data_IF_603322173540
#
_entry.id   IF_603322173540
#
_cell.length_a   1.000
_cell.length_b   1.000
_cell.length_c   1.000
_cell.angle_alpha   90.00
_cell.angle_beta   90.00
_cell.angle_gamma   90.00
#
_symmetry.space_group_name_H-M   'P 1'
#
loop_
_entity.id
_entity.type
_entity.pdbx_description
1 polymer ?
#
# COMPACT_ATOMS: atom_id res chain seq x y z
N UNK A 1 -11.76 -10.66 3.38
CA UNK A 1 -11.19 -10.81 4.83
C UNK A 1 -10.34 -9.87 4.85
N UNK A 2 -10.74 -8.75 5.50
CA UNK A 2 -9.60 -7.51 5.07
C UNK A 2 -8.71 -7.80 6.25
N UNK A 3 -7.23 -6.93 5.37
CA UNK A 3 -6.02 -7.25 5.84
C UNK A 3 -6.12 -5.90 6.57
N UNK A 4 -5.79 -6.68 8.19
CA UNK A 4 -5.50 -5.57 9.82
C UNK A 4 -3.83 -5.31 9.68
N UNK A 5 -3.42 -4.21 10.02
CA UNK A 5 -1.93 -3.96 9.94
C UNK A 5 -2.35 -3.16 11.55
N UNK A 6 -1.72 -3.67 12.93
CA UNK A 6 -1.68 -3.66 14.12
C UNK A 6 -0.89 -2.38 14.66
N UNK A 7 -1.13 -1.86 15.75
CA UNK A 7 -0.87 -0.63 16.07
C UNK A 7 0.85 -0.68 16.33
N UNK A 8 1.23 -1.94 16.32
CA UNK A 8 2.96 -1.90 16.62
C UNK A 8 3.25 -1.92 15.00
N UNK A 9 2.90 -2.39 14.23
CA UNK A 9 3.29 -2.31 12.47
C UNK A 9 2.88 -1.19 12.33
N UNK A 10 2.29 -0.32 12.13
CA UNK A 10 2.08 1.25 12.19
C UNK A 10 2.99 2.23 12.87
N UNK A 11 3.49 1.67 14.18
CA UNK A 11 4.33 2.69 15.13
C UNK A 11 5.62 2.29 14.30
N UNK A 12 6.20 1.32 13.61
CA UNK A 12 7.29 1.17 13.33
C UNK A 12 7.52 1.75 12.05
N UNK A 13 6.22 1.64 11.11
CA UNK A 13 5.76 2.14 10.08
C UNK A 13 6.18 3.92 9.91
N UNK A 14 5.84 4.41 11.18
CA UNK A 14 5.91 5.80 11.81
C UNK A 14 7.12 6.75 11.54
N UNK A 15 8.00 5.51 12.24
CA UNK A 15 9.54 5.65 12.34
C UNK A 15 10.33 5.56 11.26
N UNK A 16 9.82 4.76 10.63
CA UNK A 16 10.54 4.63 8.65
C UNK A 16 10.33 5.62 7.95
N UNK A 17 9.32 6.32 8.32
CA UNK A 17 8.51 7.45 7.00
C UNK A 17 8.33 8.61 7.95
N UNK A 18 9.61 9.09 8.99
CA UNK A 18 8.95 10.23 9.83
C UNK A 18 8.98 11.46 8.91
N UNK A 19 10.42 11.57 8.04
CA UNK A 19 10.61 12.61 6.78
C UNK A 19 9.36 12.58 5.67
N UNK A 20 8.25 11.94 5.71
CA UNK A 20 7.16 11.95 4.65
C UNK A 20 5.70 12.06 5.30
N UNK A 21 5.56 13.59 5.69
CA UNK A 21 4.36 13.67 6.28
C UNK A 21 2.98 12.97 5.56
N UNK A 22 2.69 13.45 4.73
CA UNK A 22 1.70 12.82 3.66
C UNK A 22 1.46 11.02 3.99
N UNK A 23 2.81 10.52 4.21
CA UNK A 23 2.72 8.94 4.56
C UNK A 23 2.25 9.00 5.71
N UNK A 24 2.85 9.65 6.45
CA UNK A 24 2.10 9.98 8.30
C UNK A 24 0.81 9.84 8.50
N UNK A 25 0.31 10.94 7.60
CA UNK A 25 -1.49 11.13 7.19
C UNK A 25 -1.90 9.79 7.15
N UNK A 26 -1.52 9.08 6.11
CA UNK A 26 -2.07 7.73 5.45
C UNK A 26 -1.99 6.77 7.03
N UNK A 27 -0.85 7.20 7.46
CA UNK A 27 -0.74 5.80 8.94
C UNK A 27 -2.16 6.32 9.78
N UNK A 28 -2.05 7.53 10.11
CA UNK A 28 -3.07 8.25 10.64
C UNK A 28 -4.32 7.64 10.55
N UNK A 29 -4.55 8.04 9.31
CA UNK A 29 -6.12 7.18 9.01
C UNK A 29 -6.03 5.79 9.00
N UNK A 30 -4.83 4.95 8.62
CA UNK A 30 -5.21 3.76 9.21
C UNK A 30 -5.22 3.32 10.22
N UNK A 31 -4.51 3.55 11.58
CA UNK A 31 -4.82 3.50 12.89
C UNK A 31 -6.40 3.89 13.42
N UNK A 32 -6.84 5.11 12.52
CA UNK A 32 -8.11 5.68 12.48
C UNK A 32 -9.29 4.98 12.09
N UNK A 33 -9.12 3.71 11.46
CA UNK A 33 -9.75 2.45 10.50
C UNK A 33 -9.27 1.09 11.21
N UNK A 34 -8.37 1.40 12.84
CA UNK A 34 -8.46 0.04 13.74
C UNK A 34 -7.56 -0.62 13.03
N UNK A 35 -6.78 -0.55 12.22
CA UNK A 35 -5.84 -1.16 10.90
C UNK A 35 -6.40 -1.97 10.00
N UNK A 36 -7.64 -1.25 9.87
CA UNK A 36 -8.41 -2.31 8.56
C UNK A 36 -7.37 -1.07 6.93
N UNK A 37 -6.81 -2.17 6.12
CA UNK A 37 -6.08 -1.59 5.22
C UNK A 37 -6.95 -1.17 4.04
N UNK A 38 -8.22 -1.73 3.73
CA UNK A 38 -9.13 -1.75 3.08
C UNK A 38 -10.20 -0.37 3.35
N UNK A 39 -10.65 -0.32 4.54
CA UNK A 39 -11.30 1.23 4.99
C UNK A 39 -10.28 2.41 5.22
N UNK A 40 -8.70 2.04 5.32
CA UNK A 40 -8.32 3.22 5.14
C UNK A 40 -7.98 3.67 3.95
N UNK A 41 -7.44 2.62 2.88
CA UNK A 41 -7.59 2.93 1.55
C UNK A 41 -8.91 3.57 0.94
N UNK A 42 -9.96 3.06 1.05
CA UNK A 42 -11.45 4.09 0.39
C UNK A 42 -11.12 5.29 1.43
N UNK A 43 -11.04 5.25 2.76
CA UNK A 43 -11.04 6.38 3.09
C UNK A 43 -9.94 7.76 2.87
N UNK A 44 -8.98 7.15 2.26
CA UNK A 44 -7.84 7.85 1.89
C UNK A 44 -8.05 8.61 0.34
N UNK A 45 -8.97 7.43 -0.58
CA UNK A 45 -8.90 7.41 -1.76
C UNK A 45 -10.14 8.94 -1.83
N UNK A 46 -11.23 8.64 -0.95
CA UNK A 46 -12.43 9.68 -1.16
C UNK A 46 -11.56 10.96 -0.76
N UNK A 47 -10.50 11.06 0.18
CA UNK A 47 -10.11 12.41 0.44
C UNK A 47 -8.83 12.96 -0.91
N UNK A 48 -8.80 11.58 -1.64
CA UNK A 48 -8.55 12.48 -2.91
C UNK A 48 -8.87 12.54 -4.18
N UNK A 49 -10.61 12.74 -3.80
CA UNK A 49 -11.14 12.90 -5.07
C UNK A 49 -11.47 11.55 -5.62
N UNK A 50 -11.60 10.30 -5.36
CA UNK A 50 -11.51 9.66 -5.58
C UNK A 50 -13.29 9.15 -5.78
N UNK A 51 -13.76 7.80 -6.32
CA UNK A 51 -14.91 7.60 -5.96
C UNK A 51 -14.61 5.63 -6.00
N UNK A 52 -14.69 5.25 -4.67
CA UNK A 52 -14.71 4.18 -4.67
C UNK A 52 -15.92 3.53 -4.72
N UNK A 53 -16.17 2.21 -6.00
CA UNK A 53 -17.65 1.82 -6.43
C UNK A 53 -17.65 0.04 -5.58
N UNK A 54 -16.61 -0.49 -4.88
CA UNK A 54 -16.43 -1.66 -3.93
C UNK A 54 -16.20 -1.09 -2.58
N UNK A 55 -16.88 -1.72 -1.51
CA UNK A 55 -16.18 -1.73 -0.07
C UNK A 55 -15.00 -2.79 0.01
N UNK A 56 -15.31 -3.75 -0.59
CA UNK A 56 -14.32 -5.21 -0.41
C UNK A 56 -13.14 -5.14 -1.27
N UNK A 57 -11.93 -5.72 -0.94
CA UNK A 57 -10.81 -5.68 -1.68
C UNK A 57 -10.70 -5.07 -2.42
N UNK A 58 -10.77 -3.01 -2.37
CA UNK A 58 -10.38 -2.29 -2.98
C UNK A 58 -9.12 -2.27 -3.21
N UNK A 59 -8.07 -1.91 -1.93
CA UNK A 59 -6.61 -2.37 -1.68
C UNK A 59 -6.09 -3.21 -2.69
N UNK A 60 -6.68 -4.86 -2.73
CA UNK A 60 -6.19 -5.82 -3.73
C UNK A 60 -5.91 -5.02 -5.28
N UNK A 61 -7.33 -5.05 -5.17
CA UNK A 61 -7.73 -3.70 -6.61
C UNK A 61 -6.71 -2.80 -6.98
N UNK A 62 -6.89 -1.51 -6.34
CA UNK A 62 -6.14 -0.29 -6.73
C UNK A 62 -4.46 -1.29 -6.37
N UNK A 63 -3.62 -1.81 -5.70
CA UNK A 63 -2.09 -2.64 -6.29
C UNK A 63 -2.16 -3.70 -7.57
N UNK A 64 -3.15 -4.06 -7.99
CA UNK A 64 -2.84 -5.05 -9.11
C UNK A 64 -3.21 -3.84 -10.24
N UNK A 65 -3.78 -2.73 -10.14
CA UNK A 65 -3.50 -2.09 -11.22
C UNK A 65 -2.06 -1.98 -11.54
N UNK A 66 -1.39 -1.34 -10.97
CA UNK A 66 0.33 -1.12 -10.85
C UNK A 66 1.06 -2.37 -10.87
N UNK A 67 0.68 -3.54 -10.58
CA UNK A 67 1.58 -4.68 -10.80
C UNK A 67 2.50 -5.02 -11.62
N UNK A 68 2.24 -4.59 -13.15
CA UNK A 68 3.03 -4.30 -13.93
C UNK A 68 4.50 -3.77 -13.72
N UNK A 69 4.61 -2.27 -12.83
CA UNK A 69 5.55 -1.70 -12.56
C UNK A 69 5.90 -2.20 -11.28
N UNK A 70 4.70 -2.71 -9.95
CA UNK A 70 5.63 -2.76 -8.75
C UNK A 70 6.62 -4.53 -8.77
N UNK A 71 5.98 -5.18 -9.86
CA UNK A 71 6.53 -6.33 -10.29
C UNK A 71 8.04 -6.02 -11.11
N UNK A 72 8.97 -4.90 -11.74
CA UNK A 72 9.91 -4.74 -12.20
C UNK A 72 11.13 -5.07 -10.86
N UNK A 73 11.90 -5.71 -11.22
CA UNK A 73 13.18 -5.67 -10.32
C UNK A 73 13.65 -4.60 -9.61
N UNK A 74 13.57 -3.50 -9.91
CA UNK A 74 13.88 -1.87 -9.56
C UNK A 74 12.61 -1.71 -8.26
N UNK A 75 11.80 -1.65 -8.50
CA UNK A 75 10.86 -1.97 -7.53
C UNK A 75 10.49 -3.02 -6.24
N UNK A 76 10.61 -4.17 -7.01
CA UNK A 76 9.87 -5.30 -6.34
C UNK A 76 10.86 -5.71 -5.21
N UNK A 77 12.83 -5.49 -5.55
CA UNK A 77 13.78 -5.52 -4.67
C UNK A 77 13.35 -4.92 -3.29
N UNK A 78 13.33 -3.33 -3.74
CA UNK A 78 13.39 -2.71 -1.86
C UNK A 78 12.30 -3.13 -1.33
N UNK A 79 10.84 -3.45 -1.67
CA UNK A 79 9.76 -4.07 -0.93
C UNK A 79 10.13 -5.33 -0.25
N UNK A 80 10.79 -6.10 -0.85
CA UNK A 80 11.65 -6.96 0.34
C UNK A 80 12.52 -6.55 1.49
N UNK A 81 13.10 -5.46 1.63
CA UNK A 81 13.96 -4.46 2.83
C UNK A 81 12.26 -3.94 3.89
N UNK A 82 11.31 -3.98 3.37
CA UNK A 82 9.97 -3.32 4.06
C UNK A 82 9.77 -1.66 3.42
N UNK A 83 9.27 -0.91 4.09
CA UNK A 83 8.39 0.58 4.36
C UNK A 83 9.31 1.15 4.03
N UNK A 84 9.80 1.87 3.19
CA UNK A 84 10.67 3.13 3.62
C UNK A 84 10.28 4.09 2.38
N UNK A 85 10.88 5.19 2.82
CA UNK A 85 10.86 7.05 1.97
C UNK A 85 10.97 6.46 0.93
N UNK A 86 12.30 5.81 0.46
CA UNK A 86 12.72 5.22 -1.09
C UNK A 86 12.04 4.43 -1.68
N UNK A 87 11.02 3.63 -1.04
CA UNK A 87 9.91 2.71 -1.59
C UNK A 87 8.84 3.70 -1.79
N UNK A 88 8.62 4.45 -1.39
CA UNK A 88 7.12 5.30 -1.39
C UNK A 88 7.83 6.17 -2.79
N UNK A 89 8.62 6.89 -2.39
CA UNK A 89 9.31 7.92 -3.64
C UNK A 89 9.39 6.78 -5.11
N UNK A 90 9.80 5.82 -5.21
CA UNK A 90 10.26 4.91 -6.67
C UNK A 90 8.41 4.95 -6.83
N UNK A 91 7.64 4.23 -6.48
CA UNK A 91 6.26 3.84 -6.80
C UNK A 91 5.38 5.49 -6.54
N UNK A 92 5.58 6.22 -6.15
CA UNK A 92 4.89 7.65 -6.72
C UNK A 92 5.42 8.18 -8.00
N UNK A 93 6.94 7.76 -8.17
CA UNK A 93 7.10 8.52 -9.50
C UNK A 93 6.91 7.71 -10.94
N UNK A 94 6.81 6.43 -10.28
CA UNK A 94 6.59 5.36 -11.43
C UNK A 94 5.08 4.89 -11.54
N UNK A 95 4.34 5.66 -10.99
CA UNK A 95 2.50 5.67 -10.87
C UNK A 95 2.17 6.80 -10.79
N UNK A 96 0.82 6.62 -11.20
CA UNK A 96 -0.20 8.29 -10.24
C UNK A 96 -0.61 7.65 -9.06
N UNK A 97 -0.08 7.15 -8.69
CA UNK A 97 -0.31 7.15 -7.01
C UNK A 97 -0.30 8.79 -6.70
N UNK A 98 -1.15 8.93 -6.03
CA UNK A 98 -0.80 10.08 -4.61
C UNK A 98 -0.33 9.27 -3.65
N UNK A 99 0.89 9.72 -3.12
CA UNK A 99 1.52 9.31 -2.05
C UNK A 99 0.98 8.70 -0.70
N UNK A 100 -0.27 9.47 -0.64
CA UNK A 100 -1.85 8.71 0.54
C UNK A 100 -1.92 7.98 0.47
N UNK A 101 -2.09 7.40 -1.06
CA UNK A 101 -2.64 6.00 -1.91
C UNK A 101 -1.78 5.06 -1.70
N UNK A 102 -0.22 5.54 -1.80
CA UNK A 102 0.85 4.55 -1.81
C UNK A 102 1.69 4.32 -1.06
N UNK A 103 0.77 4.56 0.67
CA UNK A 103 1.47 3.55 1.71
C UNK A 103 0.76 2.85 2.06
N UNK A 104 -0.64 2.86 1.86
CA UNK A 104 -1.16 1.20 1.93
C UNK A 104 -1.59 0.66 0.91
N UNK A 105 -1.26 0.80 -0.29
CA UNK A 105 -0.48 -0.27 -1.34
C UNK A 105 0.73 -0.61 -1.40
N UNK A 106 1.45 -0.09 -0.40
CA UNK A 106 3.10 -0.46 -0.26
C UNK A 106 3.54 -1.20 0.77
N UNK A 107 2.14 -0.97 2.10
CA UNK A 107 2.11 -1.94 3.04
C UNK A 107 1.29 -3.38 3.05
N UNK A 108 0.37 -2.81 2.12
CA UNK A 108 -0.49 -4.74 1.19
C UNK A 108 0.58 -5.30 0.23
N UNK A 109 1.60 -4.64 -0.40
CA UNK A 109 2.78 -5.94 -1.12
C UNK A 109 3.40 -6.06 0.04
N UNK A 110 3.62 -5.54 0.98
CA UNK A 110 4.77 -6.07 2.11
C UNK A 110 4.00 -6.90 2.48
N UNK A 111 2.85 -6.68 3.25
CA UNK A 111 2.15 -8.04 3.71
C UNK A 111 1.93 -9.23 3.23
N UNK A 112 1.67 -8.88 1.82
CA UNK A 112 1.80 -10.28 1.25
C UNK A 112 3.20 -10.74 0.48
N UNK A 113 4.00 -10.23 0.76
CA UNK A 113 4.96 -10.38 0.09
C UNK A 113 4.97 -10.14 -1.23
N UNK A 114 6.47 -9.59 -1.58
CA UNK A 114 6.33 -9.30 -3.03
C UNK A 114 6.52 -10.12 -3.76
N UNK A 115 7.49 -11.17 -3.74
CA UNK A 115 7.02 -12.46 -4.55
C UNK A 115 6.23 -12.82 -4.72
N UNK A 116 5.29 -13.25 -3.48
CA UNK A 116 3.85 -13.53 -3.82
C UNK A 116 2.42 -12.86 -4.63
N UNK A 117 3.18 -11.69 -3.97
CA UNK A 117 2.22 -10.25 -5.28
C UNK A 117 2.86 -10.58 -6.44
N UNK A 118 3.45 -10.96 -6.80
CA UNK A 118 4.51 -11.01 -8.68
C UNK A 118 4.05 -12.48 -8.96
N UNK A 119 4.29 -13.11 -8.11
CA UNK A 119 3.65 -14.71 -8.90
C UNK A 119 2.67 -14.83 -9.89
N UNK A 120 2.70 -15.00 -10.52
CA UNK A 120 1.45 -14.97 -12.14
C UNK A 120 0.98 -15.45 -11.44
N UNK A 121 -0.49 -15.71 -11.96
CA UNK A 121 -1.93 -16.18 -11.61
C UNK A 121 -1.70 -17.57 -12.00
N UNK A 122 -1.52 -18.26 -11.18
CA UNK A 122 -1.80 -19.81 -11.99
C UNK A 122 -3.22 -20.21 -12.45
N UNK A 123 -3.08 -20.16 -13.83
CA UNK A 123 -3.77 -20.97 -14.27
C UNK A 123 -4.38 -22.45 -14.10
N UNK A 124 -5.71 -22.38 -13.18
CA UNK A 124 -6.15 -23.43 -12.86
C UNK A 124 -6.60 -23.66 -14.42
N UNK A 125 -6.57 -24.78 -14.61
CA UNK A 125 -6.44 -25.19 -16.25
C UNK A 125 -7.68 -26.67 -15.37
#
# INVERSE_FOLDING_TARGET
MSMIVTLEEINYFRTDLSEYPDALIALDVLEDCEGDLDDAAIALAIQCGQQPDTSDRWIDGLAKRWRHIICQPELKEPFEDGLSGDVLAALTTNTDLPIKLATPVAIYVIKIGAVNFCQPLAEKL
#
